data_IF_108764877492
#
_entry.id   IF_108764877492
#
_cell.length_a   1.000
_cell.length_b   1.000
_cell.length_c   1.000
_cell.angle_alpha   90.00
_cell.angle_beta   90.00
_cell.angle_gamma   90.00
#
_symmetry.space_group_name_H-M   'P 1'
#
loop_
_entity.id
_entity.type
_entity.pdbx_description
1 polymer ?
#
# COMPACT_ATOMS: atom_id res chain seq x y z
N UNK A 1 -2.53 -28.64 6.85
CA UNK A 1 -1.89 -27.98 7.15
C UNK A 1 -1.91 -26.20 6.45
N UNK A 2 -3.01 -25.64 6.30
CA UNK A 2 -2.90 -24.14 5.84
C UNK A 2 -1.58 -23.22 5.97
N UNK A 3 -0.84 -23.08 4.94
CA UNK A 3 -0.19 -22.27 4.65
C UNK A 3 -0.62 -20.09 4.81
N UNK A 4 -0.99 -19.74 5.93
CA UNK A 4 -1.61 -18.50 6.48
C UNK A 4 -0.58 -17.57 6.02
N UNK A 5 1.43 -18.14 5.51
CA UNK A 5 2.50 -17.45 5.66
C UNK A 5 2.68 -16.60 4.67
N UNK A 6 2.37 -16.70 3.49
CA UNK A 6 2.31 -16.19 1.87
C UNK A 6 1.61 -14.95 1.66
N UNK A 7 0.36 -15.02 2.35
CA UNK A 7 -0.73 -14.16 1.67
C UNK A 7 -0.30 -12.34 1.69
N UNK A 8 -0.77 -11.79 1.28
CA UNK A 8 0.24 -10.60 0.97
C UNK A 8 -1.20 -9.95 0.38
N UNK A 9 -1.44 -8.35 0.41
CA UNK A 9 -2.01 -7.45 -0.38
C UNK A 9 -1.19 -6.14 -1.14
N UNK A 10 -1.63 -5.69 -1.78
CA UNK A 10 -1.60 -4.41 -2.10
C UNK A 10 -2.29 -3.19 -2.16
N UNK A 11 -1.62 -2.36 -1.61
CA UNK A 11 -2.68 -0.69 -1.76
C UNK A 11 -2.35 0.51 -2.80
N UNK A 12 -3.63 0.85 -3.61
CA UNK A 12 -3.57 1.89 -4.43
C UNK A 12 -4.00 3.12 -3.90
N UNK A 13 -3.14 4.21 -3.65
CA UNK A 13 -2.70 5.67 -2.92
C UNK A 13 -3.46 6.62 -4.13
N UNK A 14 -4.32 7.43 -4.17
CA UNK A 14 -4.57 8.43 -4.76
C UNK A 14 -4.76 9.87 -4.24
N UNK A 15 -3.34 10.63 -3.91
CA UNK A 15 -3.22 11.73 -3.62
C UNK A 15 -3.80 13.13 -4.59
N UNK A 16 -4.06 14.05 -3.88
CA UNK A 16 -4.59 15.41 -4.73
C UNK A 16 -4.01 16.77 -3.52
N UNK A 17 -3.61 17.39 -4.30
CA UNK A 17 -2.52 18.27 -4.09
C UNK A 17 -3.53 19.69 -4.46
N UNK A 18 -4.01 21.24 -3.80
CA UNK A 18 -3.88 22.28 -4.39
C UNK A 18 -2.81 23.22 -4.57
N UNK A 19 -1.80 23.35 -3.63
CA UNK A 19 -0.60 23.89 -3.61
C UNK A 19 0.92 22.80 -3.45
N UNK A 20 0.53 22.18 -4.12
CA UNK A 20 1.85 21.01 -4.83
C UNK A 20 3.35 21.56 -4.48
N UNK A 21 4.63 20.88 -3.62
CA UNK A 21 5.48 21.56 -3.89
C UNK A 21 6.50 21.70 -5.23
N UNK A 22 7.31 22.03 -5.76
CA UNK A 22 7.70 21.95 -6.69
C UNK A 22 7.88 21.06 -8.04
N UNK A 23 8.07 19.95 -7.08
CA UNK A 23 7.98 18.49 -7.65
C UNK A 23 6.63 18.27 -8.48
N UNK A 24 5.74 18.50 -7.59
CA UNK A 24 4.08 18.18 -7.53
C UNK A 24 3.74 16.45 -7.50
N UNK A 25 4.64 16.15 -6.89
CA UNK A 25 4.23 14.65 -5.81
C UNK A 25 4.34 14.45 -4.45
N UNK A 26 4.02 13.24 -4.30
CA UNK A 26 3.99 12.44 -3.34
C UNK A 26 4.88 11.20 -2.97
N UNK A 27 5.13 11.15 -1.53
CA UNK A 27 5.77 9.63 -1.24
C UNK A 27 4.96 9.14 -0.26
N UNK A 28 5.10 7.91 -0.03
CA UNK A 28 4.02 6.82 0.54
C UNK A 28 5.30 6.13 1.42
N UNK A 29 5.17 6.25 2.92
CA UNK A 29 6.45 5.73 3.84
C UNK A 29 5.71 4.99 4.85
N UNK A 30 6.40 3.57 4.96
CA UNK A 30 6.00 2.88 6.03
C UNK A 30 6.84 3.04 7.44
N UNK A 31 6.58 3.26 8.56
CA UNK A 31 7.65 3.49 10.18
C UNK A 31 7.97 4.82 9.59
N UNK A 32 7.12 5.73 9.25
CA UNK A 32 7.64 7.30 9.34
C UNK A 32 7.32 7.74 11.03
N UNK A 33 7.75 8.36 11.85
CA UNK A 33 7.10 8.96 12.92
C UNK A 33 6.20 9.97 12.83
N UNK A 34 4.77 9.62 13.13
CA UNK A 34 3.73 9.86 12.81
C UNK A 34 3.50 11.43 12.92
N UNK A 35 4.01 12.17 14.21
CA UNK A 35 4.05 13.16 14.90
C UNK A 35 4.49 14.54 13.99
N UNK A 36 5.86 13.94 13.31
CA UNK A 36 6.70 14.53 12.14
C UNK A 36 6.43 14.19 11.06
N UNK A 37 6.53 13.17 10.74
CA UNK A 37 6.32 12.21 9.09
C UNK A 37 8.08 12.36 8.61
N UNK A 38 8.50 12.03 9.50
CA UNK A 38 9.93 11.71 9.11
C UNK A 38 10.31 10.36 9.54
N UNK A 39 11.60 10.35 8.84
CA UNK A 39 11.78 8.50 8.61
C UNK A 39 10.81 7.49 7.88
N UNK A 40 11.39 6.39 8.39
CA UNK A 40 10.96 5.20 7.80
C UNK A 40 11.45 4.92 6.36
N UNK A 41 10.37 3.86 5.95
CA UNK A 41 10.93 3.35 4.61
C UNK A 41 10.18 3.32 3.38
N UNK A 42 10.18 4.57 2.36
CA UNK A 42 9.65 5.12 0.95
C UNK A 42 8.93 3.55 0.37
N UNK A 43 8.38 3.99 -0.12
CA UNK A 43 6.83 2.30 -0.65
C UNK A 43 7.16 2.69 -2.44
N UNK A 44 7.55 4.35 -2.64
CA UNK A 44 7.47 4.72 -4.24
C UNK A 44 8.38 5.58 -4.28
N UNK A 45 9.19 5.22 -4.59
CA UNK A 45 11.25 5.77 -4.48
C UNK A 45 10.82 6.51 -6.12
N UNK A 46 10.92 8.09 -5.91
CA UNK A 46 11.02 8.98 -6.69
C UNK A 46 9.79 9.74 -6.62
N UNK A 47 8.77 9.16 -5.76
CA UNK A 47 7.54 9.66 -5.50
C UNK A 47 6.56 9.36 -6.75
N UNK A 48 5.02 9.90 -6.13
CA UNK A 48 3.56 9.79 -7.72
C UNK A 48 3.55 11.28 -7.90
N UNK A 49 3.35 11.54 -9.06
CA UNK A 49 2.87 12.70 -8.87
C UNK A 49 1.09 12.93 -8.37
N UNK A 50 1.01 13.99 -8.01
CA UNK A 50 -0.69 13.91 -7.78
C UNK A 50 -1.33 13.98 -8.37
N UNK A 51 -2.97 13.12 -8.01
CA UNK A 51 -3.62 12.69 -8.62
C UNK A 51 -3.30 11.28 -10.03
N UNK A 52 -2.10 11.03 -9.40
CA UNK A 52 -2.19 9.33 -9.90
C UNK A 52 -1.70 8.72 -9.26
N UNK A 53 -2.46 7.32 -9.25
CA UNK A 53 -2.30 6.82 -8.38
C UNK A 53 -1.06 5.69 -8.06
N UNK A 54 -0.64 5.45 -7.24
CA UNK A 54 1.20 4.81 -6.31
C UNK A 54 0.04 3.68 -6.10
N UNK A 55 0.83 2.07 -6.91
CA UNK A 55 0.70 0.73 -6.37
C UNK A 55 1.94 0.44 -5.00
N UNK A 56 1.20 0.25 -3.81
CA UNK A 56 2.46 -0.02 -3.44
C UNK A 56 2.12 -1.46 -2.84
N UNK A 57 3.01 -1.88 -1.90
CA UNK A 57 3.02 -3.68 -1.74
C UNK A 57 3.48 -4.68 -2.30
N UNK A 58 4.28 -4.30 -3.66
CA UNK A 58 4.35 -5.46 -4.49
C UNK A 58 5.32 -6.41 -4.05
N UNK A 59 6.53 -5.57 -2.78
CA UNK A 59 7.42 -6.59 -1.99
C UNK A 59 6.91 -7.21 -1.11
N UNK A 60 5.56 -7.80 -1.47
CA UNK A 60 4.90 -8.51 -0.19
C UNK A 60 4.87 -7.69 1.43
N UNK A 61 5.45 -7.03 1.45
CA UNK A 61 5.15 -5.99 3.01
C UNK A 61 4.03 -6.31 3.84
N UNK A 62 2.73 -5.89 2.83
CA UNK A 62 1.51 -5.95 4.00
C UNK A 62 1.02 -7.52 3.91
N UNK A 63 0.34 -8.06 4.94
CA UNK A 63 0.49 -9.48 5.18
C UNK A 63 -1.03 -9.65 5.14
N UNK A 64 -1.75 -10.62 4.77
CA UNK A 64 -3.17 -10.78 4.87
C UNK A 64 -3.24 -11.90 5.99
N UNK A 65 -3.18 -11.67 6.87
CA UNK A 65 -2.84 -12.45 8.09
C UNK A 65 -4.65 -12.55 9.18
N UNK A 66 -5.00 -11.20 8.94
CA UNK A 66 -5.85 -11.31 9.56
C UNK A 66 -5.80 -10.52 11.27
N UNK A 67 -4.31 -10.09 11.47
CA UNK A 67 -4.01 -9.77 12.31
C UNK A 67 -3.16 -8.46 12.06
N UNK A 68 -2.42 -8.68 11.19
CA UNK A 68 -1.06 -7.52 11.84
C UNK A 68 -1.87 -6.14 10.59
N UNK A 69 -1.89 -4.79 11.23
CA UNK A 69 -2.51 -3.79 11.16
C UNK A 69 -1.08 -3.10 10.38
N UNK A 70 -1.25 -1.91 9.76
CA UNK A 70 -0.32 -0.90 9.01
C UNK A 70 -0.66 0.41 9.49
N UNK A 71 0.83 1.36 9.67
CA UNK A 71 0.51 2.58 9.46
C UNK A 71 1.28 3.18 8.05
N UNK A 72 0.52 4.16 7.59
CA UNK A 72 0.97 4.77 6.48
C UNK A 72 1.45 6.56 6.44
N UNK A 73 2.69 7.17 6.56
CA UNK A 73 2.58 8.53 6.00
C UNK A 73 2.47 8.71 4.45
N UNK A 74 1.54 9.62 4.06
CA UNK A 74 1.89 10.23 2.91
C UNK A 74 1.94 11.49 2.89
N UNK A 75 2.81 12.09 2.45
CA UNK A 75 3.92 12.81 2.65
C UNK A 75 4.49 13.88 1.23
N UNK A 76 4.14 15.35 1.30
CA UNK A 76 4.44 15.66 -0.41
C UNK A 76 6.20 15.36 -0.20
N UNK A 77 6.45 15.04 -1.23
CA UNK A 77 7.84 14.76 -1.30
C UNK A 77 9.36 16.54 -1.21
N UNK A 78 8.75 17.41 -1.32
CA UNK A 78 10.06 18.76 -0.69
C UNK A 78 9.36 19.19 0.59
N UNK A 79 8.33 18.51 1.07
CA UNK A 79 7.90 19.33 2.80
C UNK A 79 7.38 17.89 3.20
N UNK A 80 8.57 17.48 3.95
CA UNK A 80 8.08 15.82 4.93
C UNK A 80 7.20 16.16 5.69
N UNK A 81 6.64 17.61 6.19
CA UNK A 81 6.23 18.35 7.41
C UNK A 81 4.99 18.19 6.94
N UNK A 82 4.20 18.12 5.37
CA UNK A 82 2.74 18.31 5.03
C UNK A 82 2.79 16.86 4.56
N UNK A 83 1.90 15.97 5.76
CA UNK A 83 1.82 15.05 5.77
C UNK A 83 0.36 14.42 5.86
N UNK A 84 -0.18 13.41 5.50
CA UNK A 84 -1.55 12.55 6.06
C UNK A 84 -1.18 11.24 6.61
N UNK A 85 -1.87 10.48 7.65
CA UNK A 85 -1.38 9.38 8.87
C UNK A 85 -2.84 8.66 7.77
N UNK A 86 -2.31 7.46 7.33
CA UNK A 86 -3.53 6.21 6.84
C UNK A 86 -3.31 5.10 7.68
N UNK A 87 -4.21 4.14 8.66
CA UNK A 87 -4.34 3.37 9.26
C UNK A 87 -4.96 2.38 8.31
N UNK A 88 -4.36 1.37 8.02
CA UNK A 88 -4.89 -0.15 7.45
C UNK A 88 -5.23 -0.98 8.43
N UNK A 89 -6.54 -1.25 8.48
CA UNK A 89 -6.85 -2.42 9.42
C UNK A 89 -6.55 -3.84 8.75
N UNK A 90 -6.16 -4.80 9.39
CA UNK A 90 -6.18 -6.01 9.21
C UNK A 90 -7.23 -6.44 7.91
N UNK A 91 -6.29 -7.41 6.95
CA UNK A 91 -6.98 -8.00 6.29
C UNK A 91 -6.79 -10.01 5.81
N UNK A 92 -7.92 -10.42 6.58
CA UNK A 92 -8.24 -11.30 6.83
C UNK A 92 -7.48 -12.94 5.20
N UNK A 93 -6.63 -13.85 5.54
CA UNK A 93 -6.82 -14.53 5.17
C UNK A 93 -7.19 -14.93 3.68
N UNK A 94 -6.87 -15.07 2.72
CA UNK A 94 -6.98 -15.07 1.62
C UNK A 94 -6.92 -16.74 0.76
N UNK A 95 -6.24 -17.74 1.44
CA UNK A 95 -6.22 -18.69 1.37
C UNK A 95 -6.85 -19.58 2.64
N UNK A 96 -7.89 -18.49 3.36
CA UNK A 96 -8.66 -19.22 4.17
C UNK A 96 -9.66 -19.64 3.36
N UNK A 97 -10.23 -21.20 3.47
CA UNK A 97 -11.68 -21.58 3.03
C UNK A 97 -12.70 -21.12 3.32
N UNK A 98 -13.86 -20.65 2.59
CA UNK A 98 -13.60 -20.61 1.17
C UNK A 98 -12.62 -19.61 0.63
N UNK A 99 -11.78 -19.64 -0.23
CA UNK A 99 -10.22 -18.66 -0.93
C UNK A 99 -11.05 -17.33 -1.33
N UNK A 100 -10.72 -16.62 -0.26
CA UNK A 100 -11.11 -15.10 -0.86
C UNK A 100 -10.34 -14.09 -2.19
N UNK A 101 -11.07 -13.85 -3.21
CA UNK A 101 -10.31 -12.78 -3.75
C UNK A 101 -10.95 -11.21 -3.60
N UNK A 102 -10.02 -10.33 -3.53
CA UNK A 102 -8.77 -10.08 -4.26
C UNK A 102 -7.18 -10.16 -3.72
N UNK A 103 -6.98 -11.18 -2.94
CA UNK A 103 -5.60 -11.27 -2.37
C UNK A 103 -4.58 -12.19 -3.68
N UNK A 104 -2.97 -11.82 -3.70
CA UNK A 104 -2.42 -12.32 -3.67
C UNK A 104 -1.54 -13.72 -2.44
N UNK A 105 -2.00 -14.74 -2.78
CA UNK A 105 -1.09 -15.80 -3.31
C UNK A 105 -1.94 -16.91 -4.09
N UNK A 106 -1.96 -17.16 -5.40
CA UNK A 106 -1.67 -19.09 -5.71
C UNK A 106 -1.54 -18.89 -6.62
N UNK A 107 -0.16 -19.43 -6.98
CA UNK A 107 0.40 -19.72 -8.43
C UNK A 107 -0.75 -20.63 -9.05
N UNK A 108 -1.18 -19.77 -10.29
CA UNK A 108 -1.85 -20.72 -11.11
C UNK A 108 -3.34 -21.29 -11.00
N UNK A 109 -4.57 -20.87 -11.10
CA UNK A 109 -5.30 -21.33 -11.43
C UNK A 109 -5.84 -20.30 -13.09
N UNK A 110 -6.00 -20.75 -14.16
CA UNK A 110 -6.19 -19.65 -15.75
C UNK A 110 -7.05 -18.28 -15.51
N UNK A 111 -6.89 -17.41 -14.91
CA UNK A 111 -7.76 -16.04 -15.31
C UNK A 111 -8.29 -16.25 -16.59
N UNK A 112 -9.39 -16.83 -16.60
CA UNK A 112 -10.25 -16.52 -18.22
C UNK A 112 -10.30 -14.80 -18.61
N UNK A 113 -9.57 -14.34 -19.44
CA UNK A 113 -9.62 -12.97 -19.73
C UNK A 113 -10.74 -12.94 -19.91
N UNK A 114 -12.14 -12.49 -19.78
CA UNK A 114 -13.31 -11.47 -20.03
C UNK A 114 -12.22 -10.66 -20.52
N UNK A 115 -12.92 -10.16 -22.55
CA UNK A 115 -12.53 -9.70 -23.41
C UNK A 115 -14.21 -9.42 -23.85
N UNK A 116 -14.98 -8.05 -23.49
CA UNK A 116 -15.23 -7.31 -23.79
C UNK A 116 -16.10 -6.59 -22.92
#
# INVERSE_FOLDING_TARGET
>A
MIFLADDYFTIQINATVENGGSSNKYEVVIGADPMTGLGGNILNSSGTAYGSPATIGNTKIFKADGISTYQLVVRDINNNNCFQLIDISSVPSCSDAPAKSPCYPVPCVPIGMNKN
#
